data_IF_388285512082
#
_entry.id   IF_388285512082
#
_cell.length_a   1.000
_cell.length_b   1.000
_cell.length_c   1.000
_cell.angle_alpha   90.00
_cell.angle_beta   90.00
_cell.angle_gamma   90.00
#
_symmetry.space_group_name_H-M   'P 1'
#
loop_
_entity.id
_entity.type
_entity.pdbx_description
1 polymer ?
#
# COMPACT_ATOMS: atom_id res chain seq x y z
N UNK A 1 31.89 -5.10 14.15
CA UNK A 1 31.74 -4.37 15.39
C UNK A 1 30.46 -4.16 15.31
N UNK A 2 29.63 -4.80 16.15
CA UNK A 2 28.15 -4.59 16.21
C UNK A 2 28.31 -3.37 17.31
N UNK A 3 27.61 -2.21 16.26
CA UNK A 3 27.49 -1.04 16.94
C UNK A 3 25.66 -1.33 17.78
N UNK A 4 25.38 -0.07 18.76
CA UNK A 4 24.67 -0.14 19.67
C UNK A 4 23.38 1.01 19.90
N UNK A 5 22.64 1.17 18.84
CA UNK A 5 21.57 2.25 18.91
C UNK A 5 20.23 2.00 19.98
N UNK A 6 19.93 3.74 20.06
CA UNK A 6 18.51 4.16 21.38
C UNK A 6 17.85 4.14 20.21
N UNK A 7 16.75 3.54 20.57
CA UNK A 7 15.44 3.65 19.39
C UNK A 7 15.21 4.85 18.35
N UNK A 8 15.68 6.26 18.98
CA UNK A 8 15.33 7.15 18.50
C UNK A 8 16.80 7.41 17.28
N UNK A 9 17.80 6.72 17.72
CA UNK A 9 19.26 7.09 16.81
C UNK A 9 18.75 5.83 15.48
N UNK A 10 17.97 4.74 16.18
CA UNK A 10 18.04 3.61 15.24
C UNK A 10 16.71 4.29 14.04
N UNK A 11 15.73 4.85 14.15
CA UNK A 11 14.38 5.68 14.03
C UNK A 11 15.28 6.49 12.85
N UNK A 12 16.29 7.45 13.06
CA UNK A 12 16.75 8.05 12.14
C UNK A 12 17.58 7.36 11.45
N UNK A 13 18.88 6.29 11.71
CA UNK A 13 19.29 5.71 10.84
C UNK A 13 18.44 4.79 9.71
N UNK A 14 17.19 4.42 10.27
CA UNK A 14 16.76 3.93 9.29
C UNK A 14 15.89 4.52 8.28
N UNK A 15 15.41 6.11 8.90
CA UNK A 15 15.06 7.07 7.89
C UNK A 15 16.03 7.38 6.85
N UNK A 16 17.36 7.04 7.03
CA UNK A 16 18.29 7.40 6.37
C UNK A 16 18.72 6.42 5.50
N UNK A 17 18.35 5.04 5.88
CA UNK A 17 18.45 4.14 4.43
C UNK A 17 17.50 3.74 3.64
N UNK A 18 16.47 4.32 3.99
CA UNK A 18 15.48 3.97 3.32
C UNK A 18 14.99 5.01 2.35
N UNK A 19 15.22 5.64 2.22
CA UNK A 19 14.51 7.71 2.19
C UNK A 19 13.20 7.47 2.73
N UNK A 20 13.03 7.19 3.52
CA UNK A 20 11.61 6.69 3.62
C UNK A 20 11.30 7.30 5.51
N UNK A 21 10.27 8.42 6.03
CA UNK A 21 10.08 8.52 7.83
C UNK A 21 9.77 6.81 8.14
N UNK A 22 10.91 7.38 9.15
CA UNK A 22 10.80 5.83 10.03
C UNK A 22 10.25 6.45 11.30
N UNK A 23 9.15 6.19 11.76
CA UNK A 23 9.09 6.81 13.39
C UNK A 23 9.72 5.93 14.61
N UNK A 24 9.99 6.16 15.73
CA UNK A 24 10.17 5.56 16.73
C UNK A 24 9.06 4.68 17.82
N UNK A 25 7.95 4.60 17.20
CA UNK A 25 6.99 3.91 17.06
C UNK A 25 7.25 2.65 16.07
N UNK A 26 8.04 2.66 14.89
CA UNK A 26 8.00 2.06 13.89
C UNK A 26 9.16 1.01 14.86
N UNK A 27 9.93 1.47 15.29
CA UNK A 27 11.27 0.77 15.50
C UNK A 27 10.79 0.07 16.87
N UNK A 28 9.81 0.66 17.87
CA UNK A 28 9.06 0.07 19.40
C UNK A 28 8.23 -0.94 18.76
N UNK A 29 7.84 -1.38 17.28
CA UNK A 29 6.93 -2.37 17.13
C UNK A 29 7.51 -3.17 16.37
N UNK A 30 8.87 -3.04 16.06
CA UNK A 30 10.14 -4.30 15.64
C UNK A 30 10.29 -4.95 16.68
N UNK A 31 10.39 -4.17 18.00
CA UNK A 31 10.89 -5.20 19.15
C UNK A 31 9.96 -5.88 19.76
N UNK A 32 8.52 -5.15 20.18
CA UNK A 32 7.55 -5.93 20.52
C UNK A 32 7.13 -7.02 20.48
N UNK A 33 7.12 -7.16 18.39
CA UNK A 33 6.76 -8.20 17.61
C UNK A 33 8.05 -9.38 17.54
N UNK A 34 9.22 -9.31 18.59
CA UNK A 34 10.16 -9.70 18.06
C UNK A 34 10.92 -10.04 17.00
N UNK A 35 10.75 -8.57 16.28
CA UNK A 35 11.37 -9.09 14.80
C UNK A 35 13.10 -8.44 14.47
N UNK A 36 13.50 -7.64 15.76
CA UNK A 36 14.63 -7.43 15.96
C UNK A 36 14.62 -7.50 17.80
N UNK A 37 16.25 -7.76 18.13
CA UNK A 37 16.49 -7.87 18.92
C UNK A 37 16.56 -6.91 20.02
N UNK A 38 16.16 -6.60 21.36
CA UNK A 38 16.28 -5.74 22.40
C UNK A 38 17.53 -6.08 23.06
N UNK A 39 18.37 -5.37 23.11
CA UNK A 39 19.66 -5.26 24.18
C UNK A 39 19.20 -4.48 25.41
N UNK A 40 19.32 -4.77 26.95
CA UNK A 40 19.01 -3.82 27.79
C UNK A 40 20.54 -3.47 28.28
N UNK A 41 21.18 -2.05 28.44
CA UNK A 41 22.23 -1.79 29.19
C UNK A 41 21.42 -0.76 30.24
N UNK A 42 21.75 -0.74 31.44
CA UNK A 42 21.34 0.53 32.17
C UNK A 42 19.73 0.88 32.20
N UNK A 43 19.04 0.13 32.11
CA UNK A 43 17.70 0.65 31.52
C UNK A 43 17.38 0.97 30.15
N UNK A 44 18.39 1.25 29.68
CA UNK A 44 18.47 1.78 28.49
C UNK A 44 18.10 0.75 26.98
N UNK A 45 17.24 0.69 26.16
CA UNK A 45 16.67 0.03 24.92
C UNK A 45 17.95 -0.40 24.07
N UNK A 46 18.65 -0.68 23.67
CA UNK A 46 19.66 -0.66 22.58
C UNK A 46 19.26 -1.67 21.65
N UNK A 47 19.82 -1.34 20.40
CA UNK A 47 19.42 -2.26 19.01
C UNK A 47 20.82 -2.19 18.47
N UNK A 48 21.20 -3.59 18.18
CA UNK A 48 22.29 -4.23 17.13
C UNK A 48 22.09 -3.14 15.68
N UNK A 49 22.88 -2.24 15.16
CA UNK A 49 22.29 -2.04 13.72
C UNK A 49 22.53 -2.75 13.11
N UNK A 50 23.14 -4.18 12.96
CA UNK A 50 23.46 -5.40 12.12
C UNK A 50 22.23 -6.10 12.33
N UNK A 51 21.39 -5.90 13.40
CA UNK A 51 20.09 -6.67 12.97
C UNK A 51 19.22 -5.80 12.70
N UNK A 52 19.09 -4.26 12.92
CA UNK A 52 18.77 -3.62 11.86
C UNK A 52 18.51 -3.60 10.65
N UNK A 53 19.91 -3.43 9.91
CA UNK A 53 20.26 -3.33 8.91
C UNK A 53 19.82 -4.78 7.93
N UNK A 54 19.93 -5.95 8.81
CA UNK A 54 19.68 -7.39 8.27
C UNK A 54 18.23 -7.27 7.91
N UNK A 55 17.28 -6.56 8.94
CA UNK A 55 15.81 -6.54 8.62
C UNK A 55 15.25 -5.68 7.14
N UNK A 56 16.17 -4.61 7.65
CA UNK A 56 15.58 -3.62 6.62
C UNK A 56 16.42 -3.82 4.54
N UNK A 57 17.85 -4.56 4.85
CA UNK A 57 18.30 -4.65 3.52
C UNK A 57 17.62 -5.56 2.76
N UNK A 58 16.97 -6.47 3.14
CA UNK A 58 15.90 -7.41 2.31
C UNK A 58 14.82 -6.83 1.66
N UNK A 59 14.49 -5.79 2.68
CA UNK A 59 13.09 -4.60 1.86
C UNK A 59 13.48 -3.25 1.65
N UNK A 60 15.07 -3.17 1.26
CA UNK A 60 15.64 -1.78 0.36
C UNK A 60 16.57 -2.55 -0.81
N UNK A 61 16.27 -3.89 -0.82
CA UNK A 61 15.86 -4.73 -2.54
C UNK A 61 14.89 -4.56 -2.97
N UNK A 62 13.85 -3.40 -3.02
CA UNK A 62 12.90 -2.57 -3.86
C UNK A 62 12.40 -4.00 -4.14
N UNK A 63 10.83 -3.92 -3.29
CA UNK A 63 9.91 -5.29 -3.76
C UNK A 63 9.78 -5.26 -5.14
N UNK A 64 9.80 -4.01 -6.08
CA UNK A 64 10.05 -3.38 -7.44
C UNK A 64 10.89 -4.70 -7.87
N UNK A 65 12.09 -4.57 -7.45
CA UNK A 65 13.71 -5.49 -7.79
C UNK A 65 12.93 -7.13 -8.09
N UNK A 66 12.66 -7.14 -6.76
CA UNK A 66 11.87 -8.78 -6.39
C UNK A 66 10.62 -9.16 -7.13
N UNK A 67 9.84 -8.09 -7.80
CA UNK A 67 8.95 -8.24 -8.51
C UNK A 67 8.58 -8.20 -9.33
N UNK A 68 9.97 -7.25 -10.16
CA UNK A 68 10.10 -7.44 -11.71
C UNK A 68 10.57 -8.32 -12.16
N UNK A 69 11.92 -9.39 -11.31
CA UNK A 69 12.78 -10.65 -11.57
C UNK A 69 11.33 -12.07 -11.20
N UNK A 70 10.54 -11.69 -10.66
CA UNK A 70 9.21 -12.67 -10.47
C UNK A 70 8.24 -12.69 -11.44
N UNK A 71 7.72 -11.47 -12.10
CA UNK A 71 6.47 -10.85 -13.03
C UNK A 71 7.01 -10.70 -14.00
N UNK A 72 8.25 -10.07 -14.55
CA UNK A 72 8.86 -9.39 -15.76
C UNK A 72 8.79 -7.83 -16.03
N UNK A 73 9.04 -7.53 -16.95
CA UNK A 73 9.05 -6.13 -17.07
C UNK A 73 8.14 -5.33 -17.58
N UNK A 74 6.66 -6.53 -17.44
CA UNK A 74 5.69 -6.08 -18.00
C UNK A 74 4.96 -5.43 -16.92
N UNK A 75 5.37 -5.35 -15.42
CA UNK A 75 4.69 -4.74 -14.11
C UNK A 75 4.79 -3.19 -13.92
N UNK A 76 4.09 -2.53 -13.92
CA UNK A 76 3.80 -1.22 -13.82
C UNK A 76 3.99 -0.74 -12.64
N UNK A 77 5.02 -0.40 -11.74
CA UNK A 77 5.56 -0.08 -10.78
C UNK A 77 4.53 1.56 -10.59
N UNK A 78 3.68 2.33 -10.56
CA UNK A 78 3.40 3.01 -11.06
C UNK A 78 1.67 3.00 -10.46
N UNK A 79 1.28 1.94 -10.76
CA UNK A 79 -0.06 1.24 -10.29
C UNK A 79 0.21 0.50 -8.99
N UNK A 80 1.57 0.57 -8.90
CA UNK A 80 1.39 -0.77 -7.27
C UNK A 80 0.78 0.11 -6.25
N UNK A 81 1.04 1.83 -6.08
CA UNK A 81 0.60 2.71 -5.16
C UNK A 81 1.37 2.19 -4.10
N UNK A 82 2.11 1.21 -3.98
CA UNK A 82 2.65 1.25 -2.67
C UNK A 82 3.68 2.51 -1.81
N UNK A 83 3.77 3.40 -2.54
CA UNK A 83 4.22 4.99 -1.78
C UNK A 83 2.77 5.34 -0.71
N UNK A 84 1.49 5.13 -0.83
CA UNK A 84 0.15 5.32 -0.06
C UNK A 84 -0.16 4.44 1.17
N UNK A 85 0.13 5.31 2.22
CA UNK A 85 -0.15 4.37 3.36
C UNK A 85 -1.85 4.04 3.26
N UNK A 86 -2.26 3.03 4.11
CA UNK A 86 -3.33 2.25 4.28
C UNK A 86 -4.67 3.55 4.62
N UNK A 87 -4.11 4.19 5.44
CA UNK A 87 -4.93 5.34 5.92
C UNK A 87 -5.17 6.30 4.45
N UNK A 88 -4.46 6.47 3.66
CA UNK A 88 -4.30 7.34 2.36
C UNK A 88 -4.74 6.52 1.32
N UNK A 89 -5.18 5.33 1.30
CA UNK A 89 -6.11 4.54 0.19
C UNK A 89 -7.75 4.61 0.34
N UNK A 90 -7.93 5.34 1.59
CA UNK A 90 -8.95 5.45 2.02
C UNK A 90 -9.47 7.42 2.29
N UNK A 91 -9.81 7.56 1.22
CA UNK A 91 -10.67 8.78 1.14
C UNK A 91 -11.58 8.77 1.87
N UNK A 92 -12.34 9.94 2.38
CA UNK A 92 -13.21 9.30 3.90
C UNK A 92 -14.57 8.89 3.51
N UNK A 93 -14.93 8.11 2.69
CA UNK A 93 -16.02 7.48 1.64
C UNK A 93 -16.59 6.46 2.00
N UNK A 94 -15.07 5.74 1.97
CA UNK A 94 -15.39 4.48 1.93
C UNK A 94 -15.01 3.46 3.57
N UNK A 95 -15.71 3.78 4.05
CA UNK A 95 -15.71 3.05 5.53
C UNK A 95 -16.96 2.42 6.20
N UNK A 96 -17.59 2.20 4.79
CA UNK A 96 -18.85 0.97 5.09
C UNK A 96 -18.30 -0.44 4.58
N UNK A 97 -18.40 -1.05 6.34
CA UNK A 97 -18.21 -2.42 5.68
C UNK A 97 -16.40 -3.07 5.41
N UNK A 98 -15.76 -3.52 6.11
CA UNK A 98 -14.21 -4.28 5.72
C UNK A 98 -14.67 -5.28 4.69
N UNK A 99 -14.14 -5.38 3.47
CA UNK A 99 -13.63 -6.37 2.45
C UNK A 99 -12.51 -6.90 2.75
N UNK A 100 -12.53 -7.94 2.27
CA UNK A 100 -11.32 -8.89 2.03
C UNK A 100 -10.58 -8.64 0.81
N UNK A 101 -10.29 -7.51 -0.06
CA UNK A 101 -9.92 -8.09 -1.81
C UNK A 101 -11.15 -6.59 -1.90
N UNK A 102 -10.80 -5.23 -1.54
CA UNK A 102 -11.30 -3.77 -1.59
C UNK A 102 -9.82 -3.72 -2.75
N UNK A 103 -10.74 -3.26 -4.40
CA UNK A 103 -9.33 -2.32 -5.20
C UNK A 103 -9.65 -1.02 -4.86
N UNK A 104 -7.83 -0.20 -4.86
CA UNK A 104 -7.69 0.65 -4.56
C UNK A 104 -8.58 2.03 -5.21
N UNK A 105 -9.18 2.93 -5.23
CA UNK A 105 -10.35 3.64 -6.20
C UNK A 105 -9.40 4.47 -6.42
N UNK A 106 -8.22 5.12 -6.46
CA UNK A 106 -7.13 5.82 -7.52
C UNK A 106 -6.49 4.58 -9.06
N UNK A 107 -6.84 3.36 -8.57
CA UNK A 107 -6.37 2.68 -9.72
C UNK A 107 -7.97 2.19 -10.32
N UNK A 108 -8.89 2.08 -9.95
CA UNK A 108 -10.21 2.34 -10.41
C UNK A 108 -10.31 3.81 -11.63
N UNK A 109 -9.93 4.86 -10.96
CA UNK A 109 -10.28 5.98 -11.43
C UNK A 109 -9.03 6.34 -12.92
N UNK A 110 -7.77 5.84 -12.41
CA UNK A 110 -6.37 5.50 -13.69
C UNK A 110 -7.48 5.20 -15.23
N UNK A 111 -8.31 3.79 -14.42
CA UNK A 111 -8.79 2.90 -15.80
C UNK A 111 -10.31 4.30 -16.59
N UNK A 112 -10.77 4.69 -15.66
CA UNK A 112 -12.16 5.40 -15.74
C UNK A 112 -11.88 7.17 -16.59
N UNK A 113 -10.66 7.55 -15.76
CA UNK A 113 -10.68 8.79 -16.39
C UNK A 113 -9.74 9.43 -17.72
N UNK A 114 -9.82 10.35 -17.88
CA UNK A 114 -9.11 10.38 -19.25
C UNK A 114 -7.77 10.56 -19.87
N UNK A 115 -6.83 10.58 -18.95
CA UNK A 115 -5.67 10.79 -18.83
C UNK A 115 -4.90 9.09 -19.48
N UNK A 116 -3.88 9.54 -19.89
CA UNK A 116 -2.91 8.94 -20.93
C UNK A 116 -1.63 9.04 -20.56
N UNK A 117 -0.79 7.35 -20.30
CA UNK A 117 0.47 7.41 -20.80
C UNK A 117 0.76 5.96 -21.34
N UNK A 118 2.17 6.06 -20.81
CA UNK A 118 3.04 4.93 -21.47
C UNK A 118 2.42 3.43 -21.36
N UNK A 119 1.45 3.64 -20.60
CA UNK A 119 0.47 2.13 -20.33
C UNK A 119 -0.84 1.92 -20.76
N UNK A 120 -1.89 3.08 -20.45
CA UNK A 120 -3.14 3.50 -21.16
C UNK A 120 -2.63 4.11 -22.31
N UNK A 121 -2.87 3.71 -23.33
CA UNK A 121 -2.30 4.31 -24.60
C UNK A 121 -3.66 5.45 -24.93
N UNK A 122 -4.86 4.60 -24.54
CA UNK A 122 -6.26 5.35 -25.10
C UNK A 122 -7.27 5.33 -24.01
N UNK A 123 -8.16 6.22 -23.97
CA UNK A 123 -9.10 6.72 -23.57
C UNK A 123 -10.42 5.69 -23.77
N UNK A 124 -10.93 5.05 -22.65
CA UNK A 124 -11.83 3.98 -22.44
C UNK A 124 -13.47 4.41 -22.90
N UNK A 125 -13.68 5.71 -21.84
CA UNK A 125 -14.64 6.17 -21.12
C UNK A 125 -14.78 7.78 -21.19
N UNK A 126 -16.06 8.15 -21.35
CA UNK A 126 -16.55 9.32 -21.39
C UNK A 126 -17.53 10.00 -20.46
N UNK A 127 -17.44 11.10 -19.91
CA UNK A 127 -18.26 11.43 -18.93
C UNK A 127 -19.89 11.48 -19.85
N UNK A 128 -20.60 10.91 -18.96
CA UNK A 128 -22.56 10.68 -19.39
C UNK A 128 -22.05 9.16 -19.54
N UNK A 129 -21.17 8.36 -19.84
CA UNK A 129 -20.83 6.77 -20.40
C UNK A 129 -21.51 5.97 -18.92
N UNK A 130 -22.25 4.86 -19.25
CA UNK A 130 -22.66 4.14 -18.91
C UNK A 130 -21.44 2.88 -18.15
N UNK A 131 -21.57 3.26 -16.64
CA UNK A 131 -20.29 1.76 -16.18
C UNK A 131 -21.27 0.80 -15.69
N UNK A 132 -20.78 -0.64 -16.13
CA UNK A 132 -21.31 -1.88 -15.55
C UNK A 132 -20.19 -2.60 -15.11
N UNK A 133 -20.71 -2.50 -13.40
CA UNK A 133 -19.94 -3.51 -12.69
C UNK A 133 -20.52 -4.74 -12.00
N UNK A 134 -20.42 -5.78 -12.30
CA UNK A 134 -21.14 -7.14 -11.82
C UNK A 134 -20.72 -7.69 -11.03
N UNK A 135 -19.22 -7.29 -10.53
CA UNK A 135 -18.71 -7.92 -9.56
C UNK A 135 -18.60 -6.62 -8.02
N UNK A 136 -19.68 -5.66 -8.13
CA UNK A 136 -19.62 -4.33 -7.60
C UNK A 136 -19.29 -4.51 -5.89
N UNK A 137 -18.97 -5.51 -5.06
CA UNK A 137 -18.26 -6.11 -4.04
C UNK A 137 -18.77 -4.52 -2.74
N UNK A 138 -17.47 -3.77 -2.60
CA UNK A 138 -17.48 -2.58 -1.77
C UNK A 138 -18.04 -1.77 -2.51
N UNK A 139 -18.40 -1.36 -3.93
CA UNK A 139 -18.72 -0.87 -4.77
C UNK A 139 -17.92 0.82 -4.81
N UNK A 140 -16.53 0.49 -4.77
CA UNK A 140 -15.27 1.59 -4.80
C UNK A 140 -15.57 2.11 -6.80
N UNK A 141 -15.73 1.13 -7.76
CA UNK A 141 -15.80 1.36 -9.24
C UNK A 141 -17.35 2.43 -9.13
N UNK A 142 -18.41 2.33 -8.55
CA UNK A 142 -19.41 3.10 -8.54
C UNK A 142 -19.34 4.50 -8.42
N UNK A 143 -18.76 4.56 -7.05
CA UNK A 143 -18.36 5.87 -6.54
C UNK A 143 -17.48 6.55 -7.18
N UNK A 144 -16.39 6.02 -7.84
CA UNK A 144 -15.30 6.97 -8.40
C UNK A 144 -15.90 7.35 -9.77
N UNK A 145 -16.56 5.86 -10.88
CA UNK A 145 -17.86 6.55 -12.20
C UNK A 145 -18.46 7.91 -11.81
N UNK A 146 -19.25 7.88 -10.71
CA UNK A 146 -19.78 8.93 -10.55
C UNK A 146 -19.21 10.27 -10.01
N UNK A 147 -17.68 9.91 -9.13
CA UNK A 147 -17.47 10.94 -9.25
C UNK A 147 -16.84 11.73 -10.24
N UNK A 148 -16.16 11.14 -11.47
CA UNK A 148 -16.02 11.40 -12.57
C UNK A 148 -17.02 11.76 -13.64
N UNK A 149 -18.14 12.05 -13.09
CA UNK A 149 -19.58 12.07 -13.98
C UNK A 149 -20.12 11.27 -15.09
N UNK A 150 -19.86 9.75 -14.88
CA UNK A 150 -20.00 8.52 -15.72
C UNK A 150 -21.31 8.07 -14.65
N UNK A 151 -22.41 7.68 -15.02
CA UNK A 151 -23.77 6.51 -14.45
C UNK A 151 -23.26 5.31 -14.16
N UNK A 152 -23.16 4.98 -13.12
CA UNK A 152 -22.76 3.59 -12.81
C UNK A 152 -23.76 2.92 -12.23
N UNK A 153 -23.98 1.63 -12.72
CA UNK A 153 -25.23 0.37 -12.81
C UNK A 153 -24.42 -0.44 -11.92
N UNK A 154 -24.88 -1.21 -10.90
CA UNK A 154 -24.59 -2.79 -10.56
C UNK A 154 -25.59 -3.79 -10.63
N UNK A 155 -25.00 -4.88 -10.86
CA UNK A 155 -25.38 -6.00 -10.33
C UNK A 155 -24.94 -7.27 -9.35
N UNK A 156 -25.52 -7.23 -8.03
CA UNK A 156 -24.94 -7.95 -7.25
C UNK A 156 -25.34 -9.32 -7.03
N UNK A 157 -24.68 -10.36 -7.53
CA UNK A 157 -25.21 -11.79 -7.20
C UNK A 157 -25.03 -11.67 -5.60
N UNK A 158 -26.26 -12.09 -4.75
CA UNK A 158 -25.79 -12.03 -3.09
C UNK A 158 -25.95 -13.92 -2.81
N UNK A 159 -24.65 -13.87 -2.35
CA UNK A 159 -24.50 -15.18 -2.09
C UNK A 159 -25.20 -15.56 -0.97
N UNK A 160 -26.08 -16.57 -0.79
CA UNK A 160 -26.46 -16.84 0.64
C UNK A 160 -25.76 -17.30 1.40
N UNK A 161 -24.60 -16.81 2.05
CA UNK A 161 -24.04 -16.90 3.24
C UNK A 161 -24.31 -17.33 4.63
N UNK A 162 -25.81 -17.74 4.63
CA UNK A 162 -26.27 -18.82 6.07
C UNK A 162 -26.10 -20.08 5.51
N UNK A 163 -24.97 -20.77 6.37
CA UNK A 163 -25.06 -22.12 7.06
C UNK A 163 -23.85 -21.90 7.47
#
# INVERSE_FOLDING_TARGET
MSQFLTIKQASQWATRLLEKQVTTSNISYLIQYGRIKKHNENGTILIDVTDLENYYKPHHQTKENIWKKRLGEDLNWALSFDEYKESERTKHVHRIHPYKGKFIPQLVEYFLDDHTDDFKKKVFFKKGDIILDPFCGSGTTLVQANELGMHANRILLLPNWRR
#
